data_IF_938993436991
#
_entry.id   IF_938993436991
#
_cell.length_a   1.000
_cell.length_b   1.000
_cell.length_c   1.000
_cell.angle_alpha   90.00
_cell.angle_beta   90.00
_cell.angle_gamma   90.00
#
_symmetry.space_group_name_H-M   'P 1'
#
loop_
_entity.id
_entity.type
_entity.pdbx_description
1 polymer ?
#
# COMPACT_ATOMS: atom_id res chain seq x y z
N UNK A 1 0.48 22.93 3.74
CA UNK A 1 1.25 21.67 3.13
C UNK A 1 0.67 20.72 2.76
N UNK A 2 0.56 19.35 1.89
CA UNK A 2 0.06 18.72 1.63
C UNK A 2 0.36 17.68 2.83
N UNK A 3 0.13 17.07 3.93
CA UNK A 3 0.13 16.15 5.23
C UNK A 3 1.33 14.74 4.38
N UNK A 4 2.25 14.78 4.55
CA UNK A 4 3.51 13.65 3.47
C UNK A 4 2.58 12.46 4.20
N UNK A 5 2.20 11.39 2.89
CA UNK A 5 1.72 10.32 3.17
C UNK A 5 2.43 9.22 4.22
N UNK A 6 1.72 9.28 5.07
CA UNK A 6 2.13 8.23 6.57
C UNK A 6 2.82 6.89 6.56
N UNK A 7 3.18 6.52 5.26
CA UNK A 7 3.67 5.35 4.99
C UNK A 7 3.28 3.94 4.69
N UNK A 8 3.73 2.82 3.66
CA UNK A 8 3.41 1.60 3.91
C UNK A 8 2.84 1.02 5.26
N UNK A 9 3.99 1.39 6.16
CA UNK A 9 3.48 0.12 7.76
C UNK A 9 2.73 1.08 8.14
N UNK A 10 1.97 2.47 8.17
CA UNK A 10 1.27 2.95 8.92
C UNK A 10 -0.30 2.69 8.43
N UNK A 11 0.15 2.65 6.91
CA UNK A 11 -1.11 2.13 6.49
C UNK A 11 -1.49 0.69 6.66
N UNK A 12 -1.05 -0.28 6.49
CA UNK A 12 -1.11 -1.66 6.82
C UNK A 12 -1.32 -1.81 8.59
N UNK A 13 -1.01 -1.12 9.75
CA UNK A 13 -1.17 -1.24 10.80
C UNK A 13 -2.89 -0.84 11.15
N UNK A 14 -2.95 0.40 9.98
CA UNK A 14 -4.64 0.90 10.47
C UNK A 14 -5.57 -0.20 9.26
N UNK A 15 -5.22 -0.52 8.50
CA UNK A 15 -6.12 -1.94 7.75
C UNK A 15 -6.22 -3.12 9.12
N UNK A 16 -4.82 -3.37 9.11
CA UNK A 16 -5.03 -4.30 10.03
C UNK A 16 -5.71 -4.38 11.45
N UNK A 17 -6.37 -3.08 12.34
CA UNK A 17 -6.50 -2.97 13.05
C UNK A 17 -7.70 -2.40 13.15
N UNK A 18 -8.61 -2.28 11.63
CA UNK A 18 -9.75 -2.06 11.34
C UNK A 18 -10.28 -3.51 10.87
N UNK A 19 -9.87 -4.23 9.71
CA UNK A 19 -10.31 -5.61 9.58
C UNK A 19 -9.90 -6.56 11.20
N UNK A 20 -9.39 -6.43 11.91
CA UNK A 20 -9.28 -7.66 12.91
C UNK A 20 -8.34 -8.71 12.26
N UNK A 21 -7.20 -8.28 11.24
CA UNK A 21 -6.46 -9.44 10.24
C UNK A 21 -4.84 -9.03 10.92
N UNK A 22 -4.19 -10.06 11.15
CA UNK A 22 -2.73 -10.15 11.40
C UNK A 22 -2.13 -9.18 10.33
N UNK A 23 -1.37 -8.29 10.53
CA UNK A 23 -0.30 -7.26 10.04
C UNK A 23 0.12 -7.95 8.22
N UNK A 24 0.42 -9.29 8.44
CA UNK A 24 1.24 -10.01 7.54
C UNK A 24 -0.16 -10.01 6.44
N UNK A 25 -1.57 -10.19 6.77
CA UNK A 25 -2.71 -10.48 5.83
C UNK A 25 -2.92 -8.82 5.29
N UNK A 26 -3.15 -7.87 6.02
CA UNK A 26 -3.32 -6.47 5.80
C UNK A 26 -2.01 -5.80 5.10
N UNK A 27 -0.55 -6.62 5.31
CA UNK A 27 0.73 -6.38 3.80
C UNK A 27 -0.06 -6.99 2.82
N UNK A 28 -0.61 -8.32 2.61
CA UNK A 28 -0.90 -8.71 1.35
C UNK A 28 -1.60 -7.86 0.58
N UNK A 29 -3.25 -7.42 1.37
CA UNK A 29 -4.03 -6.98 0.41
C UNK A 29 -3.63 -5.06 0.28
N UNK A 30 -2.53 -4.97 1.36
CA UNK A 30 -2.24 -3.47 0.87
C UNK A 30 -1.59 -3.42 -0.40
N UNK A 31 -0.55 -4.55 -0.72
CA UNK A 31 0.36 -4.87 -1.87
C UNK A 31 -0.07 -5.12 -3.01
N UNK A 32 -1.34 -6.15 -2.67
CA UNK A 32 -2.11 -6.30 -4.39
C UNK A 32 -3.07 -5.19 -4.65
N UNK A 33 -3.94 -4.44 -3.66
CA UNK A 33 -4.30 -3.37 -4.42
C UNK A 33 -3.03 -2.14 -4.92
N UNK A 34 -2.07 -2.03 -4.26
CA UNK A 34 -0.55 -1.01 -4.70
C UNK A 34 -0.62 -2.16 -6.17
N UNK A 35 -0.32 -3.17 -6.92
CA UNK A 35 -0.34 -3.28 -7.66
C UNK A 35 -1.04 -3.03 -8.71
N UNK A 36 -2.57 -3.43 -8.61
CA UNK A 36 -3.83 -3.42 -9.83
C UNK A 36 -3.89 -1.68 -9.32
N UNK A 37 -3.00 -0.74 -8.77
CA UNK A 37 -3.63 0.03 -9.09
C UNK A 37 -3.26 1.11 -10.65
N UNK A 38 -4.37 2.07 -10.93
CA UNK A 38 -4.30 2.61 -12.47
C UNK A 38 -3.02 3.06 -12.71
N UNK A 39 -2.21 3.31 -13.79
CA UNK A 39 -1.17 4.48 -14.03
C UNK A 39 -1.51 5.71 -13.46
N UNK A 40 -2.20 6.29 -13.56
CA UNK A 40 -2.50 7.68 -13.13
C UNK A 40 -2.32 7.88 -12.04
N UNK A 41 -2.86 7.09 -11.04
CA UNK A 41 -2.49 6.53 -9.44
C UNK A 41 -0.97 6.33 -9.40
N UNK A 42 -0.49 5.60 -9.92
CA UNK A 42 1.23 4.92 -9.91
C UNK A 42 2.06 6.21 -10.68
N UNK A 43 1.26 6.93 -11.63
CA UNK A 43 1.93 8.49 -11.63
C UNK A 43 2.26 9.71 -10.84
N UNK A 44 0.78 9.51 -10.12
CA UNK A 44 1.01 10.61 -8.82
C UNK A 44 1.76 10.03 -7.72
N UNK A 45 1.72 8.80 -7.47
CA UNK A 45 2.79 7.55 -6.30
C UNK A 45 3.68 7.25 -6.39
N UNK A 46 4.87 7.65 -7.03
CA UNK A 46 5.94 6.27 -8.04
C UNK A 46 6.25 5.78 -6.72
N UNK A 47 5.92 5.47 -5.15
CA UNK A 47 6.22 4.12 -4.55
C UNK A 47 5.37 3.32 -4.66
N UNK A 48 4.26 3.31 -5.78
CA UNK A 48 2.99 1.91 -5.66
C UNK A 48 4.23 1.49 -6.84
N UNK A 49 5.20 1.48 -7.51
CA UNK A 49 5.73 1.14 -8.01
C UNK A 49 6.81 -0.09 -7.88
N UNK A 50 7.44 0.72 -6.74
CA UNK A 50 8.30 -0.24 -5.57
C UNK A 50 7.68 -2.05 -5.14
N UNK A 51 6.15 -1.41 -5.27
CA UNK A 51 5.60 -2.68 -4.48
C UNK A 51 5.24 -3.96 -5.67
N UNK A 52 5.21 -2.79 -6.81
CA UNK A 52 4.56 -3.64 -8.17
C UNK A 52 5.79 -4.36 -8.93
N UNK A 53 6.95 -3.97 -8.57
CA UNK A 53 8.29 -4.45 -8.76
C UNK A 53 8.64 -5.77 -8.48
N UNK A 54 7.98 -6.19 -7.21
CA UNK A 54 7.92 -7.63 -6.30
C UNK A 54 7.26 -8.16 -7.21
N UNK A 55 7.51 -8.84 -8.21
CA UNK A 55 7.53 -10.22 -8.69
C UNK A 55 8.63 -10.66 -9.43
N UNK A 56 8.71 -12.13 -8.71
CA UNK A 56 9.64 -13.15 -9.66
C UNK A 56 9.29 -13.27 -10.57
#
# INVERSE_FOLDING_TARGET
MAKKHPGFAAEQSKIASKEGIPMKNAGAILASAARKASPAAKRSNPALKKVAKKGK
#
